data_IF_534837868629
#
_entry.id   IF_534837868629
#
_cell.length_a   1.000
_cell.length_b   1.000
_cell.length_c   1.000
_cell.angle_alpha   90.00
_cell.angle_beta   90.00
_cell.angle_gamma   90.00
#
_symmetry.space_group_name_H-M   'P 1'
#
loop_
_entity.id
_entity.type
_entity.pdbx_description
1 polymer ?
#
# COMPACT_ATOMS: atom_id res chain seq x y z
N UNK A 1 2.03 -21.07 65.50
CA UNK A 1 2.56 -21.88 64.23
C UNK A 1 1.13 -22.17 63.20
N UNK A 2 1.07 -21.39 62.54
CA UNK A 2 -0.05 -21.26 61.08
C UNK A 2 0.21 -21.84 59.95
N UNK A 3 -0.53 -22.61 59.46
CA UNK A 3 -0.84 -22.97 58.45
C UNK A 3 -1.54 -22.74 57.23
N UNK A 4 -1.07 -22.22 56.13
CA UNK A 4 -1.41 -21.33 54.77
C UNK A 4 -2.24 -22.60 54.00
N UNK A 5 -3.31 -22.50 53.73
CA UNK A 5 -3.81 -22.36 52.50
C UNK A 5 -4.87 -21.33 51.51
N UNK A 6 -4.43 -20.78 50.82
CA UNK A 6 -5.34 -20.03 49.70
C UNK A 6 -6.21 -20.83 48.93
N UNK A 7 -7.80 -20.05 48.49
CA UNK A 7 -8.33 -20.28 47.73
C UNK A 7 -8.79 -19.71 46.95
N UNK A 8 -8.76 -19.22 45.53
CA UNK A 8 -8.96 -18.39 44.69
C UNK A 8 -10.35 -17.64 44.75
N UNK A 9 -10.20 -16.75 44.42
CA UNK A 9 -11.55 -15.56 44.05
C UNK A 9 -11.30 -15.64 42.34
N UNK A 10 -12.80 -16.38 42.32
CA UNK A 10 -13.25 -16.40 40.60
C UNK A 10 -14.90 -16.22 40.48
N UNK A 11 -15.21 -15.06 40.54
CA UNK A 11 -16.78 -14.55 39.76
C UNK A 11 -16.90 -13.40 38.91
N UNK A 12 -16.90 -14.06 37.94
CA UNK A 12 -17.57 -13.21 36.65
C UNK A 12 -18.98 -12.80 36.99
N UNK A 13 -19.15 -11.37 37.03
CA UNK A 13 -20.71 -11.14 37.17
C UNK A 13 -21.16 -10.35 36.02
N UNK A 14 -21.97 -11.41 35.10
CA UNK A 14 -22.65 -10.69 34.60
C UNK A 14 -24.17 -9.54 34.63
N UNK A 15 -23.81 -9.30 33.55
CA UNK A 15 -25.19 -7.81 33.40
C UNK A 15 -25.34 -7.62 32.26
N UNK A 16 -27.00 -7.67 32.51
CA UNK A 16 -27.99 -7.65 31.33
C UNK A 16 -27.83 -6.28 30.83
N UNK A 17 -28.35 -6.53 29.03
CA UNK A 17 -28.06 -5.12 28.63
C UNK A 17 -29.79 -4.82 28.16
N UNK A 18 -30.35 -3.79 28.46
CA UNK A 18 -31.61 -3.72 28.26
C UNK A 18 -31.61 -2.52 26.89
N UNK A 19 -32.11 -2.90 25.81
CA UNK A 19 -32.13 -1.84 24.47
C UNK A 19 -32.76 -0.71 24.10
N UNK A 20 -33.30 0.15 25.33
CA UNK A 20 -34.20 1.17 24.98
C UNK A 20 -33.46 2.69 25.57
N UNK A 21 -32.08 3.10 25.48
CA UNK A 21 -31.91 4.17 26.18
C UNK A 21 -30.66 4.75 24.39
N UNK A 22 -30.90 5.40 23.51
CA UNK A 22 -30.22 5.55 22.60
C UNK A 22 -29.14 6.86 22.78
N UNK A 23 -28.24 6.29 22.49
CA UNK A 23 -26.98 6.89 22.26
C UNK A 23 -26.57 7.88 21.12
N UNK A 24 -26.55 9.29 22.07
CA UNK A 24 -25.92 10.74 21.58
C UNK A 24 -25.23 10.66 20.13
N UNK A 25 -24.76 10.87 19.51
CA UNK A 25 -23.82 11.19 18.09
C UNK A 25 -22.25 11.47 18.48
N UNK A 26 -21.66 10.26 18.11
CA UNK A 26 -19.97 10.54 18.40
C UNK A 26 -19.80 9.97 17.38
N UNK A 27 -19.25 10.32 16.08
CA UNK A 27 -18.86 10.20 14.48
C UNK A 27 -17.47 9.55 15.26
N UNK A 28 -17.70 8.39 14.74
CA UNK A 28 -16.38 7.41 14.79
C UNK A 28 -16.59 6.12 13.95
N UNK A 29 -15.94 6.19 13.19
CA UNK A 29 -15.90 5.27 11.67
C UNK A 29 -16.49 3.66 11.40
N UNK A 30 -16.50 2.89 10.84
CA UNK A 30 -15.99 1.79 10.87
C UNK A 30 -15.57 1.29 8.98
N UNK A 31 -14.47 0.79 9.24
CA UNK A 31 -13.85 -0.01 8.53
C UNK A 31 -14.50 -1.77 8.37
N UNK A 32 -14.61 -2.41 6.84
CA UNK A 32 -14.79 -3.57 6.77
C UNK A 32 -15.71 -4.06 7.60
N UNK A 33 -16.90 -4.54 7.08
CA UNK A 33 -17.33 -5.85 6.92
C UNK A 33 -18.74 -5.70 6.17
N UNK A 34 -18.88 -6.57 4.95
CA UNK A 34 -19.73 -6.58 4.39
C UNK A 34 -20.80 -7.95 4.83
N UNK A 35 -22.09 -7.74 5.57
CA UNK A 35 -22.42 -8.34 6.11
C UNK A 35 -23.59 -9.39 4.64
N UNK A 36 -23.70 -10.41 4.26
CA UNK A 36 -24.54 -10.88 3.86
C UNK A 36 -25.93 -10.97 4.19
N UNK A 37 -26.66 -10.34 3.86
CA UNK A 37 -28.50 -10.21 3.55
C UNK A 37 -28.81 -11.42 2.28
N UNK A 38 -29.55 -12.40 2.42
CA UNK A 38 -30.31 -12.97 1.21
C UNK A 38 -31.40 -12.13 0.91
N UNK A 39 -31.16 -11.79 -0.45
CA UNK A 39 -32.02 -11.50 -1.54
C UNK A 39 -31.67 -11.08 -2.87
N UNK A 40 -31.27 -12.53 -3.02
CA UNK A 40 -32.14 -12.64 -4.62
C UNK A 40 -31.27 -11.96 -5.94
N UNK A 41 -30.37 -11.08 -5.71
CA UNK A 41 -29.92 -10.69 -7.12
C UNK A 41 -28.63 -11.07 -7.26
N UNK A 42 -28.24 -12.32 -8.10
CA UNK A 42 -27.03 -12.58 -7.86
C UNK A 42 -25.89 -11.41 -8.79
N UNK A 43 -24.93 -10.84 -7.95
CA UNK A 43 -24.17 -9.80 -8.85
C UNK A 43 -23.72 -10.31 -9.65
N UNK A 44 -23.65 -10.08 -10.81
CA UNK A 44 -22.74 -10.61 -12.05
C UNK A 44 -21.90 -10.55 -11.80
N UNK A 45 -20.80 -11.62 -11.63
CA UNK A 45 -19.45 -11.62 -11.93
C UNK A 45 -19.08 -11.26 -13.20
N UNK A 46 -18.98 -10.35 -13.32
CA UNK A 46 -18.03 -9.68 -14.60
C UNK A 46 -16.85 -10.83 -14.36
N UNK A 47 -16.81 -11.89 -15.37
CA UNK A 47 -15.20 -12.30 -15.52
C UNK A 47 -14.94 -11.35 -16.51
N UNK A 48 -14.03 -10.14 -15.59
CA UNK A 48 -12.96 -9.27 -16.19
C UNK A 48 -12.04 -10.45 -16.19
N UNK A 49 -11.40 -10.62 -17.62
CA UNK A 49 -10.51 -10.89 -17.97
C UNK A 49 -9.35 -10.22 -17.20
N UNK A 50 -8.53 -10.57 -16.29
CA UNK A 50 -8.15 -9.35 -15.34
C UNK A 50 -7.24 -9.53 -15.70
N UNK A 51 -6.80 -8.35 -17.08
CA UNK A 51 -6.10 -7.53 -17.15
C UNK A 51 -6.21 -6.29 -16.61
N UNK A 52 -6.32 -6.39 -15.37
CA UNK A 52 -6.14 -5.47 -14.34
C UNK A 52 -4.86 -4.57 -14.33
N UNK A 53 -4.77 -3.94 -15.28
CA UNK A 53 -2.91 -3.54 -15.64
C UNK A 53 -2.51 -2.58 -14.15
N UNK A 54 -1.99 -3.67 -13.75
CA UNK A 54 -1.18 -3.91 -12.40
C UNK A 54 -0.42 -2.81 -12.08
N UNK A 55 -0.41 -2.17 -11.15
CA UNK A 55 0.22 -1.05 -11.08
C UNK A 55 2.01 -1.04 -10.80
N UNK A 56 2.33 -0.39 -11.89
CA UNK A 56 3.66 -0.57 -12.28
C UNK A 56 4.89 0.18 -11.40
N UNK A 57 4.13 1.06 -9.97
CA UNK A 57 5.06 1.27 -8.74
C UNK A 57 5.20 0.18 -7.79
N UNK A 58 4.42 -1.15 -7.87
CA UNK A 58 3.80 -1.89 -6.77
C UNK A 58 4.84 -2.60 -7.29
N UNK A 59 5.11 -3.19 -8.79
CA UNK A 59 6.39 -4.42 -9.16
C UNK A 59 7.52 -3.68 -9.41
N UNK A 60 8.17 -2.18 -9.07
CA UNK A 60 9.67 -2.05 -9.35
C UNK A 60 10.20 -2.29 -8.28
N UNK A 61 10.50 -3.23 -7.80
CA UNK A 61 11.51 -3.91 -7.28
C UNK A 61 12.00 -5.12 -8.35
N UNK A 62 10.98 -6.13 -8.55
CA UNK A 62 10.72 -6.82 -9.47
C UNK A 62 11.10 -6.64 -10.90
N UNK A 63 10.97 -5.66 -11.37
CA UNK A 63 11.51 -4.90 -12.69
C UNK A 63 13.12 -4.58 -12.60
N UNK A 64 13.50 -3.88 -11.80
CA UNK A 64 15.22 -3.99 -11.18
C UNK A 64 15.68 -5.01 -10.86
N UNK A 65 15.12 -5.98 -10.38
CA UNK A 65 15.61 -7.48 -10.16
C UNK A 65 15.84 -8.25 -11.86
N UNK A 66 15.02 -8.39 -12.42
CA UNK A 66 14.63 -8.61 -13.90
C UNK A 66 16.03 -7.64 -14.89
N UNK A 67 16.02 -6.37 -14.68
CA UNK A 67 17.34 -5.78 -15.22
C UNK A 67 18.41 -5.91 -14.91
N UNK A 68 18.84 -5.61 -13.77
CA UNK A 68 20.19 -6.17 -13.21
C UNK A 68 20.86 -7.51 -13.07
N UNK A 69 19.57 -8.31 -13.48
CA UNK A 69 20.06 -9.88 -14.08
C UNK A 69 20.47 -10.06 -15.41
N UNK A 70 20.41 -8.93 -16.28
CA UNK A 70 20.15 -8.77 -17.57
C UNK A 70 19.36 -9.13 -18.54
N UNK A 71 18.02 -8.44 -18.39
CA UNK A 71 16.65 -8.75 -18.94
C UNK A 71 16.08 -7.35 -19.24
N UNK A 72 16.95 -6.30 -19.67
CA UNK A 72 17.11 -4.91 -20.03
C UNK A 72 15.85 -4.64 -21.02
N UNK A 73 15.32 -5.71 -22.01
CA UNK A 73 14.41 -5.93 -22.80
C UNK A 73 13.13 -5.75 -22.47
N UNK A 74 13.07 -6.06 -21.34
CA UNK A 74 11.56 -5.92 -20.78
C UNK A 74 10.90 -4.49 -20.65
N UNK A 75 11.98 -3.43 -20.46
CA UNK A 75 11.56 -2.41 -20.90
C UNK A 75 10.69 -1.99 -22.25
N UNK A 76 11.15 -2.75 -22.93
CA UNK A 76 10.76 -2.25 -24.50
C UNK A 76 8.73 -2.15 -24.44
N UNK A 77 8.71 -2.66 -23.53
CA UNK A 77 7.01 -2.84 -23.07
C UNK A 77 6.04 -1.73 -21.96
N UNK A 78 6.67 -0.89 -22.11
CA UNK A 78 6.90 0.32 -21.19
C UNK A 78 6.51 1.72 -22.17
N UNK A 79 5.40 2.65 -22.39
CA UNK A 79 5.98 3.61 -22.38
C UNK A 79 6.40 4.28 -22.07
N UNK A 80 7.05 5.72 -22.93
CA UNK A 80 8.06 7.10 -22.45
C UNK A 80 7.36 7.57 -20.96
N UNK A 81 6.16 7.28 -20.52
CA UNK A 81 5.80 8.05 -19.44
C UNK A 81 5.65 7.15 -18.21
N UNK A 82 5.25 5.87 -18.70
CA UNK A 82 5.42 4.51 -17.29
C UNK A 82 7.34 4.19 -17.14
N UNK A 83 7.92 4.04 -17.98
CA UNK A 83 9.31 4.46 -17.70
C UNK A 83 9.75 5.54 -16.74
N UNK A 84 9.12 6.64 -16.90
CA UNK A 84 9.62 7.49 -16.26
C UNK A 84 8.92 7.84 -14.67
N UNK A 85 7.30 6.63 -14.54
CA UNK A 85 7.03 6.30 -13.08
C UNK A 85 7.62 5.24 -12.49
N UNK A 86 8.45 4.19 -13.19
CA UNK A 86 9.31 2.71 -13.39
C UNK A 86 10.79 3.86 -12.75
N UNK A 87 11.04 4.47 -13.05
CA UNK A 87 12.66 5.31 -12.21
C UNK A 87 12.48 5.91 -11.56
N UNK A 88 11.40 6.99 -11.68
CA UNK A 88 10.66 7.70 -10.05
C UNK A 88 10.35 6.73 -8.86
N UNK A 89 9.81 6.07 -9.05
CA UNK A 89 9.54 5.23 -8.12
C UNK A 89 10.37 4.40 -7.08
N UNK A 90 11.80 4.67 -7.79
CA UNK A 90 12.66 4.59 -6.56
C UNK A 90 13.11 5.96 -6.05
N UNK A 91 13.24 6.95 -5.91
CA UNK A 91 12.95 8.07 -5.13
C UNK A 91 11.87 8.38 -4.62
N UNK A 92 10.95 8.25 -5.33
CA UNK A 92 8.95 7.75 -4.20
C UNK A 92 9.31 7.09 -3.25
N UNK A 93 9.91 5.55 -3.38
CA UNK A 93 10.45 4.78 -1.79
C UNK A 93 11.17 5.35 -1.16
N UNK A 94 12.88 6.41 -1.26
CA UNK A 94 12.56 7.24 -0.70
C UNK A 94 12.20 8.04 0.17
N UNK A 95 10.94 8.66 -0.08
CA UNK A 95 10.57 10.19 0.60
C UNK A 95 11.09 11.19 -0.51
N UNK A 96 11.42 11.46 -1.61
CA UNK A 96 11.75 12.49 -2.63
C UNK A 96 10.06 13.06 -3.03
N UNK A 97 10.14 14.42 -2.71
CA UNK A 97 9.11 15.24 -2.94
C UNK A 97 8.96 15.79 -4.12
N UNK A 98 8.42 15.69 -5.13
CA UNK A 98 7.76 15.44 -6.52
C UNK A 98 7.43 17.23 -6.87
N UNK A 99 8.25 18.20 -7.59
CA UNK A 99 8.03 19.10 -8.29
C UNK A 99 7.19 19.34 -9.33
N UNK A 100 7.18 18.46 -9.98
CA UNK A 100 6.75 17.92 -11.22
C UNK A 100 4.90 17.60 -11.14
N UNK A 101 4.03 18.05 -11.86
CA UNK A 101 3.03 17.99 -11.37
C UNK A 101 2.27 16.77 -11.12
N UNK A 102 2.08 16.05 -12.03
CA UNK A 102 2.33 14.60 -12.86
C UNK A 102 2.51 13.70 -12.06
N UNK A 103 3.82 13.43 -11.67
CA UNK A 103 4.61 12.67 -10.42
C UNK A 103 4.02 12.95 -9.23
N UNK A 104 3.98 14.34 -8.38
CA UNK A 104 3.42 14.59 -7.40
C UNK A 104 1.87 13.71 -7.51
N UNK A 105 1.08 14.07 -8.51
CA UNK A 105 -0.37 13.74 -8.61
C UNK A 105 -0.64 11.70 -8.15
N UNK A 106 0.73 11.54 -8.97
CA UNK A 106 0.78 10.03 -8.80
C UNK A 106 1.34 9.38 -7.93
N UNK A 107 2.51 9.98 -6.95
CA UNK A 107 2.31 9.33 -5.92
C UNK A 107 1.93 9.62 -4.86
N UNK A 108 0.87 10.63 -4.72
CA UNK A 108 0.52 11.39 -3.56
C UNK A 108 -0.96 9.95 -3.33
N UNK A 109 -1.52 9.25 -4.20
CA UNK A 109 -2.38 8.77 -4.22
C UNK A 109 -1.67 7.03 -4.01
N UNK A 110 -0.84 6.87 -3.88
CA UNK A 110 0.26 5.55 -2.96
C UNK A 110 -0.22 6.00 -1.68
N UNK A 111 -0.69 4.90 -1.05
CA UNK A 111 -0.74 4.39 0.27
C UNK A 111 0.91 4.52 0.80
N UNK A 112 1.76 3.86 0.47
CA UNK A 112 3.12 3.79 0.88
C UNK A 112 4.09 5.25 0.50
N UNK A 113 3.52 6.01 -0.29
CA UNK A 113 4.73 7.28 -0.17
C UNK A 113 4.09 7.74 0.72
N UNK A 114 5.46 8.53 1.20
CA UNK A 114 6.32 9.28 2.39
C UNK A 114 6.51 10.11 2.04
N UNK A 115 6.50 11.54 1.86
CA UNK A 115 7.18 12.59 1.80
C UNK A 115 7.86 12.92 2.83
N UNK A 116 9.46 12.89 2.61
CA UNK A 116 10.87 13.44 2.90
C UNK A 116 11.43 14.81 2.87
N UNK A 117 11.81 14.84 1.71
CA UNK A 117 12.86 15.78 1.16
C UNK A 117 12.55 15.92 -0.10
N UNK A 118 12.59 17.31 0.07
CA UNK A 118 12.66 17.63 -1.77
C UNK A 118 14.79 17.74 -2.26
N UNK A 119 15.18 17.97 -1.45
CA UNK A 119 16.73 17.73 -1.57
C UNK A 119 17.27 16.44 -2.41
N UNK A 120 17.14 16.39 -3.86
CA UNK A 120 17.87 15.16 -4.40
C UNK A 120 19.29 14.51 -3.13
N UNK A 121 20.16 15.63 -3.11
CA UNK A 121 21.01 14.87 -2.43
C UNK A 121 21.03 14.24 -0.92
N UNK A 122 19.87 14.61 -0.44
CA UNK A 122 19.17 13.60 0.89
C UNK A 122 18.89 12.33 0.53
N UNK A 123 18.76 12.15 -0.83
CA UNK A 123 18.08 10.64 -1.04
C UNK A 123 19.48 9.94 -1.44
N UNK A 124 19.19 8.78 -0.60
CA UNK A 124 20.64 8.12 -0.24
C UNK A 124 20.11 6.49 -1.50
N UNK A 125 20.55 6.75 -2.87
CA UNK A 125 21.08 5.71 -3.46
C UNK A 125 21.96 4.57 -3.40
N UNK A 126 21.35 3.19 -3.61
CA UNK A 126 22.31 2.19 -3.62
C UNK A 126 22.89 2.17 -5.16
N UNK A 127 24.42 1.56 -5.01
CA UNK A 127 25.06 0.99 -6.47
C UNK A 127 23.62 0.21 -7.46
N UNK A 128 22.96 -0.60 -7.13
CA UNK A 128 21.67 -1.25 -8.05
C UNK A 128 20.92 -0.30 -8.14
N UNK A 129 20.51 0.30 -7.52
CA UNK A 129 19.61 1.63 -7.64
C UNK A 129 19.77 2.73 -8.62
N UNK A 130 20.88 2.98 -8.44
CA UNK A 130 21.40 4.28 -9.84
C UNK A 130 21.67 3.48 -10.98
N UNK A 131 22.76 1.93 -11.22
CA UNK A 131 22.13 1.24 -12.39
C UNK A 131 21.55 1.42 -12.75
N UNK A 132 20.11 0.68 -11.95
CA UNK A 132 18.61 1.06 -12.89
C UNK A 132 17.86 2.00 -13.19
N UNK A 133 18.01 3.03 -12.45
CA UNK A 133 17.81 4.42 -12.73
C UNK A 133 18.17 4.75 -14.57
N UNK A 134 19.50 4.59 -14.03
CA UNK A 134 20.47 4.83 -15.87
C UNK A 134 20.26 4.11 -16.70
N UNK A 135 19.71 2.75 -17.07
CA UNK A 135 19.11 1.79 -17.43
C UNK A 135 18.13 2.27 -18.06
N UNK A 136 16.93 2.94 -17.15
CA UNK A 136 15.49 3.09 -17.48
C UNK A 136 15.28 4.09 -18.03
N UNK A 137 16.30 4.89 -17.63
CA UNK A 137 16.33 6.22 -18.16
C UNK A 137 16.66 6.33 -19.62
N UNK A 138 17.66 5.16 -20.16
CA UNK A 138 18.22 5.11 -21.30
C UNK A 138 16.82 4.63 -22.25
N UNK A 139 15.97 4.10 -21.67
CA UNK A 139 14.73 3.74 -22.51
C UNK A 139 13.98 4.61 -22.74
N UNK A 140 13.70 5.82 -21.83
CA UNK A 140 12.79 7.08 -21.57
C UNK A 140 12.87 7.83 -23.12
#
# INVERSE_FOLDING_TARGET
MLIFILFAVNTYTYWDFDPKRGYGELDYTPAYECYHLNTGELCEESNQNNNSKLDISENVYEIMNQILNGNEEILNQYSSDELKIIRNTIYAKKGYIFKNKDLKKYFLNKSWYKEYTSDENQISLSSDEKTFIDIVKSYE
#
